data_IF_199220662182
#
_entry.id   IF_199220662182
#
_cell.length_a   1.000
_cell.length_b   1.000
_cell.length_c   1.000
_cell.angle_alpha   90.00
_cell.angle_beta   90.00
_cell.angle_gamma   90.00
#
_symmetry.space_group_name_H-M   'P 1'
#
loop_
_entity.id
_entity.type
_entity.pdbx_description
1 polymer ?
#
# COMPACT_ATOMS: atom_id res chain seq x y z
N UNK A 1 -26.77 -21.99 -23.15
CA UNK A 1 -26.43 -20.89 -22.40
C UNK A 1 -25.33 -20.31 -22.11
N UNK A 2 -24.86 -19.81 -22.25
CA UNK A 2 -23.60 -18.45 -22.44
C UNK A 2 -23.82 -17.61 -21.51
N UNK A 3 -22.52 -17.67 -20.59
CA UNK A 3 -22.32 -16.17 -20.38
C UNK A 3 -20.83 -16.39 -20.05
N UNK A 4 -20.25 -15.31 -20.84
CA UNK A 4 -18.83 -15.14 -20.87
C UNK A 4 -18.58 -14.06 -20.29
N UNK A 5 -17.22 -13.49 -19.50
CA UNK A 5 -16.83 -12.48 -19.00
C UNK A 5 -16.91 -12.24 -17.67
N UNK A 6 -16.12 -11.51 -16.75
CA UNK A 6 -14.94 -10.59 -17.03
C UNK A 6 -14.06 -10.55 -16.05
N UNK A 7 -12.52 -10.64 -16.53
CA UNK A 7 -12.14 -10.38 -15.39
C UNK A 7 -11.70 -9.07 -15.07
N UNK A 8 -11.64 -8.65 -14.17
CA UNK A 8 -11.59 -7.18 -13.42
C UNK A 8 -9.60 -6.67 -13.49
N UNK A 9 -9.79 -6.62 -14.96
CA UNK A 9 -8.16 -5.90 -15.48
C UNK A 9 -7.94 -4.61 -14.64
N UNK A 10 -6.88 -4.78 -13.90
CA UNK A 10 -6.47 -3.73 -13.54
C UNK A 10 -5.87 -2.46 -14.32
N UNK A 11 -6.83 -1.11 -14.39
CA UNK A 11 -5.99 0.05 -15.63
C UNK A 11 -4.65 0.40 -14.86
N UNK A 12 -3.33 0.24 -15.49
CA UNK A 12 -2.48 0.50 -15.43
C UNK A 12 -3.15 2.14 -16.53
N UNK A 13 -2.54 3.07 -15.53
CA UNK A 13 -2.79 4.56 -16.15
C UNK A 13 -0.82 4.82 -16.51
N UNK A 14 -1.23 3.88 -18.04
CA UNK A 14 0.05 4.27 -19.01
C UNK A 14 0.42 5.88 -18.79
N UNK A 15 1.46 6.07 -18.50
CA UNK A 15 1.96 7.94 -18.56
C UNK A 15 1.94 8.47 -20.08
N UNK A 16 0.65 8.97 -20.71
CA UNK A 16 0.99 9.51 -21.93
C UNK A 16 2.19 10.40 -22.23
N UNK A 17 3.12 10.31 -22.82
CA UNK A 17 4.41 10.81 -23.39
C UNK A 17 4.32 11.95 -24.39
N UNK A 18 3.45 12.74 -24.12
CA UNK A 18 3.56 13.75 -24.82
C UNK A 18 4.25 15.14 -25.20
N UNK A 19 5.30 14.96 -26.30
CA UNK A 19 6.27 16.19 -26.68
C UNK A 19 6.07 17.57 -26.52
N UNK A 20 5.95 17.65 -25.32
CA UNK A 20 5.77 19.81 -25.38
C UNK A 20 7.53 20.11 -24.44
N UNK A 21 7.64 21.43 -25.51
CA UNK A 21 8.91 21.74 -25.02
C UNK A 21 9.70 21.40 -24.05
N UNK A 22 10.98 21.63 -24.42
CA UNK A 22 12.20 21.56 -23.65
C UNK A 22 12.38 22.18 -22.47
N UNK A 23 11.16 22.05 -21.57
CA UNK A 23 11.50 22.44 -19.89
C UNK A 23 12.41 21.83 -19.45
N UNK A 24 13.49 22.84 -18.51
CA UNK A 24 14.55 21.92 -17.83
C UNK A 24 13.83 21.60 -16.50
N UNK A 25 13.52 19.98 -15.64
CA UNK A 25 13.14 19.84 -15.15
C UNK A 25 14.04 20.07 -14.04
N UNK A 26 13.80 20.68 -12.05
CA UNK A 26 14.74 21.12 -11.68
C UNK A 26 14.47 20.73 -10.07
N UNK A 27 15.01 20.18 -9.19
CA UNK A 27 14.68 20.29 -7.93
C UNK A 27 13.97 21.71 -7.27
N UNK A 28 13.48 21.54 -6.06
CA UNK A 28 12.71 22.38 -5.24
C UNK A 28 13.51 23.03 -4.40
N UNK A 29 13.45 24.47 -4.36
CA UNK A 29 14.62 25.48 -3.61
C UNK A 29 15.76 25.63 -4.01
N UNK A 30 16.10 25.31 -5.49
CA UNK A 30 17.17 25.35 -6.08
C UNK A 30 17.44 26.94 -6.72
N UNK A 31 18.32 27.86 -7.36
CA UNK A 31 18.34 29.15 -8.25
C UNK A 31 17.46 28.92 -9.97
N UNK A 32 17.86 27.61 -9.95
CA UNK A 32 17.29 27.11 -11.34
C UNK A 32 15.63 27.02 -11.19
N UNK A 33 15.26 27.07 -10.50
CA UNK A 33 13.62 27.00 -10.22
C UNK A 33 12.81 28.49 -10.14
N UNK A 34 14.03 28.97 -10.03
CA UNK A 34 13.15 30.88 -10.35
C UNK A 34 13.46 31.35 -11.85
N UNK A 35 14.23 30.09 -12.68
CA UNK A 35 14.45 30.86 -14.22
C UNK A 35 13.48 30.19 -15.18
N UNK A 36 12.69 30.87 -16.16
CA UNK A 36 11.83 30.73 -17.26
C UNK A 36 12.53 29.40 -17.76
N UNK A 37 10.91 28.96 -17.68
CA UNK A 37 10.75 27.57 -18.33
C UNK A 37 11.45 26.42 -17.44
N UNK A 38 11.44 26.64 -16.24
CA UNK A 38 11.60 25.34 -15.25
C UNK A 38 10.34 24.92 -15.24
N UNK A 39 10.59 23.82 -15.04
CA UNK A 39 9.34 22.83 -14.00
C UNK A 39 9.86 22.21 -13.23
N UNK A 40 9.21 22.78 -11.88
CA UNK A 40 9.99 22.28 -9.99
C UNK A 40 9.30 20.86 -9.84
N UNK A 41 9.66 20.03 -9.26
CA UNK A 41 9.61 18.65 -9.32
C UNK A 41 8.87 19.01 -7.79
N UNK A 42 7.36 18.43 -7.46
CA UNK A 42 6.78 18.64 -6.62
C UNK A 42 7.38 17.49 -5.12
N UNK A 43 7.15 17.41 -4.10
CA UNK A 43 7.82 17.19 -2.80
C UNK A 43 7.22 15.17 -3.00
N UNK A 44 8.05 14.05 -2.41
CA UNK A 44 7.93 12.95 -2.81
C UNK A 44 6.57 12.62 -2.25
N UNK A 45 6.09 11.69 -2.55
CA UNK A 45 4.41 11.17 -2.06
C UNK A 45 5.07 10.79 -0.65
N UNK A 46 4.52 11.33 0.51
CA UNK A 46 5.15 10.70 1.64
C UNK A 46 4.22 9.19 2.46
N UNK A 47 3.90 8.87 1.13
CA UNK A 47 3.50 7.56 1.54
C UNK A 47 2.71 6.96 2.77
N UNK A 48 1.69 8.23 3.54
CA UNK A 48 0.74 7.52 4.52
C UNK A 48 0.06 6.57 4.46
N UNK A 49 -0.64 6.76 3.77
CA UNK A 49 -1.61 5.51 3.48
C UNK A 49 -1.33 4.13 2.49
N UNK A 50 -0.02 3.80 1.99
CA UNK A 50 0.66 3.27 1.90
C UNK A 50 0.84 1.84 3.22
N UNK A 51 -0.37 0.98 2.54
CA UNK A 51 -0.03 -0.45 3.61
C UNK A 51 1.43 -0.35 3.95
N UNK A 52 1.47 -1.07 4.82
CA UNK A 52 3.13 -1.34 5.48
C UNK A 52 2.84 -2.87 6.01
N UNK A 53 3.85 -3.52 5.06
CA UNK A 53 3.30 -5.23 5.30
C UNK A 53 3.67 -5.52 6.93
N UNK A 54 2.37 -6.11 7.75
CA UNK A 54 3.08 -6.31 8.82
C UNK A 54 4.13 -7.78 9.31
N UNK A 55 4.64 -7.01 10.73
CA UNK A 55 6.01 -7.67 11.17
C UNK A 55 4.85 -8.91 11.72
N UNK A 56 6.30 -9.95 11.79
CA UNK A 56 5.49 -11.22 12.63
C UNK A 56 5.26 -10.72 14.20
N UNK A 57 4.15 -10.82 14.55
CA UNK A 57 3.72 -10.33 15.80
C UNK A 57 4.09 -11.36 16.84
N UNK A 58 4.62 -10.50 18.24
CA UNK A 58 5.01 -11.23 19.65
C UNK A 58 3.71 -12.48 19.56
N UNK A 59 2.68 -11.80 19.59
CA UNK A 59 1.35 -12.37 20.07
C UNK A 59 1.48 -13.69 19.26
N UNK A 60 1.27 -13.77 17.72
CA UNK A 60 1.72 -15.21 17.21
C UNK A 60 2.49 -16.18 17.74
N UNK A 61 4.01 -15.51 18.12
CA UNK A 61 4.99 -16.50 18.95
C UNK A 61 4.31 -17.25 20.18
N UNK A 62 3.79 -16.31 20.91
CA UNK A 62 3.48 -17.00 21.60
C UNK A 62 1.91 -17.64 21.93
N UNK A 63 1.42 -17.45 20.53
CA UNK A 63 -0.09 -17.89 20.86
C UNK A 63 0.76 -19.68 20.40
N UNK A 64 1.60 -19.94 19.22
CA UNK A 64 2.19 -20.83 19.09
C UNK A 64 3.23 -21.88 19.92
N UNK A 65 3.33 -21.21 20.89
CA UNK A 65 4.12 -21.81 21.94
C UNK A 65 3.28 -22.13 23.60
N UNK A 66 1.76 -21.65 23.27
CA UNK A 66 0.73 -22.20 24.11
C UNK A 66 1.12 -21.06 25.63
N UNK A 67 1.97 -20.35 25.55
CA UNK A 67 2.43 -19.83 26.80
C UNK A 67 0.90 -18.37 27.13
N UNK A 68 0.00 -18.36 26.37
CA UNK A 68 -1.07 -17.54 26.70
C UNK A 68 -2.26 -18.95 27.28
N UNK A 69 -2.96 -18.05 28.31
CA UNK A 69 -4.40 -18.90 28.64
C UNK A 69 -5.40 -18.69 28.19
N UNK A 70 -5.15 -18.46 26.68
CA UNK A 70 -6.45 -18.58 26.11
C UNK A 70 -6.51 -19.40 24.74
N UNK A 71 -7.33 -19.81 24.81
CA UNK A 71 -7.79 -21.61 23.89
C UNK A 71 -8.63 -20.49 22.85
N UNK A 72 -8.73 -21.50 21.50
CA UNK A 72 -10.13 -21.58 20.84
C UNK A 72 -10.84 -22.65 20.94
N UNK A 73 -11.60 -22.60 21.45
CA UNK A 73 -12.53 -23.90 21.39
C UNK A 73 -13.70 -23.30 19.99
N UNK A 74 -13.33 -24.61 19.37
CA UNK A 74 -14.42 -24.94 18.28
C UNK A 74 -15.36 -25.64 18.54
N UNK A 75 -16.68 -24.75 18.86
CA UNK A 75 -17.69 -25.43 19.45
C UNK A 75 -18.49 -25.07 18.44
N UNK A 76 -19.75 -26.50 17.85
CA UNK A 76 -20.49 -26.34 17.15
C UNK A 76 -21.35 -25.56 16.77
N UNK A 77 -21.51 -24.23 17.70
CA UNK A 77 -22.57 -23.36 17.35
C UNK A 77 -21.65 -21.86 17.11
N UNK A 78 -20.17 -21.98 17.18
CA UNK A 78 -19.29 -20.73 16.90
C UNK A 78 -17.89 -20.91 17.42
N UNK A 79 -17.11 -20.03 17.23
CA UNK A 79 -15.58 -19.54 17.88
C UNK A 79 -15.73 -18.94 18.85
N UNK A 80 -15.66 -19.41 20.26
CA UNK A 80 -15.62 -19.01 21.57
C UNK A 80 -14.05 -18.75 21.85
N UNK A 81 -13.60 -18.47 22.75
CA UNK A 81 -12.64 -18.08 23.06
C UNK A 81 -12.42 -18.56 24.72
N UNK A 82 -12.24 -19.65 25.19
CA UNK A 82 -11.77 -19.86 26.44
C UNK A 82 -10.58 -19.59 27.30
N UNK A 83 -10.77 -18.93 28.25
CA UNK A 83 -9.80 -18.48 29.78
C UNK A 83 -9.71 -19.87 30.37
N UNK A 84 -8.25 -20.21 30.49
CA UNK A 84 -7.71 -21.07 31.47
C UNK A 84 -7.36 -20.67 32.38
#
# INVERSE_FOLDING_TARGET
MVIEGTSSKTTQRESSKTKSKASASTEGFTVQALMKNSIVRGPPAAGAYKERPAKPTAFRKFYERGDFPIALEHDTKGNKIAWK
#
